data_IF_071028174007
#
_entry.id   IF_071028174007
#
_cell.length_a   1.000
_cell.length_b   1.000
_cell.length_c   1.000
_cell.angle_alpha   90.00
_cell.angle_beta   90.00
_cell.angle_gamma   90.00
#
_symmetry.space_group_name_H-M   'P 1'
#
loop_
_entity.id
_entity.type
_entity.pdbx_description
1 polymer ?
#
# COMPACT_ATOMS: atom_id res chain seq x y z
N UNK A 1 31.17 57.89 -15.80
CA UNK A 1 31.09 57.30 -16.02
C UNK A 1 30.60 56.81 -15.21
N UNK A 2 29.81 56.16 -15.26
CA UNK A 2 29.66 55.42 -14.66
C UNK A 2 28.76 54.89 -14.60
N UNK A 3 28.44 54.00 -14.01
CA UNK A 3 27.24 53.86 -13.98
C UNK A 3 27.21 52.92 -14.21
N UNK A 4 26.62 52.50 -13.70
CA UNK A 4 26.24 51.37 -12.99
C UNK A 4 25.90 50.50 -12.91
N UNK A 5 25.52 50.20 -12.78
CA UNK A 5 25.17 49.60 -12.67
C UNK A 5 24.64 48.99 -11.85
N UNK A 6 24.56 48.50 -11.39
CA UNK A 6 23.34 48.15 -11.09
C UNK A 6 22.62 46.87 -11.02
N UNK A 7 22.74 46.47 -10.90
CA UNK A 7 21.64 45.84 -10.84
C UNK A 7 21.17 44.75 -10.13
N UNK A 8 21.16 44.03 -10.12
CA UNK A 8 20.79 43.37 -9.97
C UNK A 8 20.01 42.16 -9.45
N UNK A 9 19.34 42.56 -8.85
CA UNK A 9 19.31 41.92 -8.34
C UNK A 9 18.31 40.50 -8.53
N UNK A 10 18.35 40.36 -8.08
CA UNK A 10 17.36 39.62 -7.84
C UNK A 10 16.81 38.68 -8.00
N UNK A 11 16.63 38.19 -7.45
CA UNK A 11 16.25 37.07 -7.23
C UNK A 11 15.58 36.54 -7.21
N UNK A 12 15.47 35.99 -6.72
CA UNK A 12 15.24 35.00 -6.62
C UNK A 12 14.76 34.70 -5.69
N UNK A 13 14.12 34.02 -5.28
CA UNK A 13 12.96 33.68 -4.11
C UNK A 13 12.31 33.19 -4.64
N UNK A 14 11.64 32.93 -5.04
CA UNK A 14 10.81 31.68 -5.57
C UNK A 14 10.95 30.09 -5.12
N UNK A 15 11.51 29.99 -4.77
CA UNK A 15 11.71 28.64 -4.09
C UNK A 15 10.44 28.20 -3.55
N UNK A 16 10.49 29.21 -2.29
CA UNK A 16 9.36 28.56 -1.05
C UNK A 16 8.82 28.47 -1.23
N UNK A 17 7.78 29.08 -2.48
CA UNK A 17 6.57 29.19 -2.98
C UNK A 17 6.18 27.65 -3.43
N UNK A 18 6.85 26.73 -4.00
CA UNK A 18 6.80 25.96 -4.76
C UNK A 18 6.19 24.94 -3.89
N UNK A 19 7.19 24.45 -2.67
CA UNK A 19 7.14 23.73 -1.63
C UNK A 19 5.81 23.36 -1.23
N UNK A 20 4.71 24.61 -1.10
CA UNK A 20 3.79 24.58 -0.55
C UNK A 20 2.36 23.70 -0.92
N UNK A 21 2.92 24.42 -2.28
CA UNK A 21 1.64 22.97 -3.34
C UNK A 21 2.11 21.86 -3.05
N UNK A 22 3.36 21.83 -3.29
CA UNK A 22 4.06 20.26 -3.37
C UNK A 22 3.62 19.31 -1.76
N UNK A 23 3.92 20.07 -1.08
CA UNK A 23 3.29 19.33 0.26
C UNK A 23 1.92 18.97 0.39
N UNK A 24 1.14 19.75 -0.10
CA UNK A 24 -0.08 19.88 -0.32
C UNK A 24 -0.46 18.23 -0.67
N UNK A 25 0.00 18.32 -2.43
CA UNK A 25 -0.63 17.32 -3.18
C UNK A 25 0.02 15.84 -2.57
N UNK A 26 1.48 16.31 -2.22
CA UNK A 26 1.73 14.67 -1.15
C UNK A 26 1.23 14.33 -0.29
N UNK A 27 0.54 15.07 0.37
CA UNK A 27 -0.49 14.72 1.44
C UNK A 27 -1.95 14.13 1.37
N UNK A 28 -2.25 14.67 0.24
CA UNK A 28 -2.96 14.55 -0.49
C UNK A 28 -3.49 12.97 -0.91
N UNK A 29 -1.91 12.66 -1.66
CA UNK A 29 -1.75 11.26 -2.16
C UNK A 29 -1.42 10.39 -0.81
N UNK A 30 -0.64 10.71 0.42
CA UNK A 30 -0.65 10.05 1.07
C UNK A 30 -2.36 9.46 1.37
N UNK A 31 -3.08 10.43 1.75
CA UNK A 31 -4.62 10.14 2.39
C UNK A 31 -4.72 9.14 0.94
N UNK A 32 -5.02 9.62 -0.05
CA UNK A 32 -5.24 8.42 -0.78
C UNK A 32 -4.90 6.98 -0.99
N UNK A 33 -3.71 7.00 -1.06
CA UNK A 33 -2.87 5.87 -1.20
C UNK A 33 -2.79 4.75 0.35
N UNK A 34 -3.34 5.59 1.61
CA UNK A 34 -3.78 4.91 2.53
C UNK A 34 -4.67 4.26 2.27
N UNK A 35 -6.30 5.36 1.77
CA UNK A 35 -7.65 4.68 1.59
C UNK A 35 -7.17 3.33 0.47
N UNK A 36 -6.78 3.50 -0.39
CA UNK A 36 -6.69 2.75 -1.47
C UNK A 36 -6.03 1.12 -1.12
N UNK A 37 -5.03 1.66 0.13
CA UNK A 37 -4.44 0.41 0.74
C UNK A 37 -5.30 -0.52 1.90
N UNK A 38 -6.32 0.45 2.57
CA UNK A 38 -7.09 -0.10 3.49
C UNK A 38 -8.31 -1.06 2.87
N UNK A 39 -8.94 -0.54 1.90
CA UNK A 39 -9.79 -1.08 1.18
C UNK A 39 -9.20 -2.58 0.51
N UNK A 40 -8.31 -2.22 0.07
CA UNK A 40 -7.34 -3.74 -0.90
C UNK A 40 -6.97 -4.89 0.55
N UNK A 41 -6.49 -4.37 2.01
CA UNK A 41 -6.44 -4.93 2.77
C UNK A 41 -7.99 -5.66 3.10
N UNK A 42 -9.32 -4.92 3.21
CA UNK A 42 -10.11 -5.50 3.48
C UNK A 42 -10.79 -6.50 2.44
N UNK A 43 -10.78 -6.28 1.25
CA UNK A 43 -10.45 -7.42 0.53
C UNK A 43 -9.83 -8.32 0.22
N UNK A 44 -8.48 -8.28 0.74
CA UNK A 44 -7.39 -9.65 1.11
C UNK A 44 -8.10 -10.13 2.27
N UNK A 45 -9.02 -9.69 3.32
CA UNK A 45 -8.57 -9.94 4.17
C UNK A 45 -10.18 -11.29 4.27
N UNK A 46 -11.06 -10.50 3.39
CA UNK A 46 -12.18 -11.22 3.25
C UNK A 46 -11.79 -12.73 2.30
N UNK A 47 -10.89 -12.17 1.14
CA UNK A 47 -10.62 -13.43 0.25
C UNK A 47 -10.30 -14.68 1.08
N UNK A 48 -9.51 -14.27 1.83
CA UNK A 48 -8.40 -15.33 2.79
C UNK A 48 -9.83 -16.05 3.66
N UNK A 49 -10.66 -15.34 4.13
CA UNK A 49 -12.11 -15.70 5.02
C UNK A 49 -13.31 -16.91 4.52
N UNK A 50 -13.17 -16.31 3.28
CA UNK A 50 -14.14 -17.03 2.32
C UNK A 50 -13.14 -17.97 1.90
N UNK A 51 -11.43 -18.75 1.46
CA UNK A 51 -11.25 -19.01 1.48
C UNK A 51 -10.95 -20.37 2.14
N UNK A 52 -11.05 -20.52 3.61
CA UNK A 52 -11.05 -20.99 4.42
C UNK A 52 -11.40 -22.63 4.04
N UNK A 53 -12.55 -22.84 3.19
CA UNK A 53 -12.83 -24.05 2.79
C UNK A 53 -12.34 -24.69 1.87
N UNK A 54 -12.23 -25.64 1.59
CA UNK A 54 -11.26 -26.64 0.83
C UNK A 54 -12.70 -26.43 -0.47
N UNK A 55 -12.03 -26.38 -1.65
CA UNK A 55 -12.86 -26.52 -3.27
C UNK A 55 -13.11 -27.76 -3.13
N UNK A 56 -13.72 -27.85 -4.52
CA UNK A 56 -13.74 -29.46 -4.80
C UNK A 56 -12.18 -30.10 -5.62
N UNK A 57 -11.90 -30.87 -4.63
CA UNK A 57 -10.31 -31.59 -5.31
C UNK A 57 -9.46 -31.06 -4.50
N UNK A 58 -9.82 -30.40 -3.80
CA UNK A 58 -8.32 -29.97 -2.87
C UNK A 58 -8.35 -30.74 -1.94
N UNK A 59 -9.32 -31.56 -1.51
CA UNK A 59 -9.01 -32.61 -0.38
C UNK A 59 -8.78 -33.97 -1.32
N UNK A 60 -7.63 -34.90 -0.31
CA UNK A 60 -7.82 -36.18 -0.63
C UNK A 60 -8.19 -37.08 0.35
N UNK A 61 -8.27 -38.45 0.06
CA UNK A 61 -8.84 -39.17 1.01
C UNK A 61 -7.86 -39.74 1.49
N UNK A 62 -7.92 -40.55 2.68
CA UNK A 62 -6.60 -40.91 3.32
C UNK A 62 -6.86 -42.49 3.51
N UNK A 63 -5.64 -43.10 3.30
CA UNK A 63 -6.05 -44.73 3.49
C UNK A 63 -6.66 -44.95 5.36
N UNK A 64 -5.93 -44.00 6.02
CA UNK A 64 -6.57 -44.13 7.85
C UNK A 64 -8.18 -43.80 8.11
N UNK A 65 -8.72 -43.25 6.92
CA UNK A 65 -10.29 -42.90 6.82
C UNK A 65 -10.47 -41.30 7.04
N UNK A 66 -9.20 -40.59 7.01
CA UNK A 66 -9.19 -39.25 7.14
C UNK A 66 -9.51 -38.48 5.42
N UNK A 67 -9.40 -37.20 5.33
CA UNK A 67 -8.57 -36.02 4.64
C UNK A 67 -7.81 -35.59 4.87
N UNK A 68 -7.00 -35.46 3.87
CA UNK A 68 -6.11 -34.70 3.93
C UNK A 68 -6.16 -33.12 2.88
N UNK A 69 -5.95 -31.65 3.01
CA UNK A 69 -5.69 -31.05 2.50
C UNK A 69 -4.42 -31.21 1.43
N UNK A 70 -4.54 -30.63 -0.04
CA UNK A 70 -3.91 -31.04 -0.99
C UNK A 70 -2.74 -30.05 -0.66
N UNK A 71 -2.03 -29.90 -1.59
CA UNK A 71 -0.39 -29.05 -1.91
C UNK A 71 -1.44 -27.25 -2.73
N UNK A 72 -1.86 -27.57 -3.47
CA UNK A 72 -2.90 -26.79 -4.23
C UNK A 72 -3.49 -26.30 -2.93
N UNK A 73 -4.38 -26.94 -2.05
CA UNK A 73 -5.25 -25.63 -1.38
C UNK A 73 -4.05 -25.06 -0.07
N UNK A 74 -3.02 -25.83 0.13
CA UNK A 74 -2.00 -25.21 0.66
C UNK A 74 -1.41 -23.99 0.20
N UNK A 75 -0.65 -24.17 -0.97
CA UNK A 75 -0.52 -23.15 -1.56
C UNK A 75 -1.88 -22.10 -1.97
N UNK A 76 -3.17 -22.29 -2.44
CA UNK A 76 -4.00 -21.13 -2.23
C UNK A 76 -3.99 -20.21 -1.18
N UNK A 77 -4.49 -21.40 0.35
CA UNK A 77 -4.19 -20.29 1.68
C UNK A 77 -2.99 -19.49 2.06
N UNK A 78 -1.53 -19.84 1.39
CA UNK A 78 -0.22 -19.46 1.73
C UNK A 78 -0.59 -18.29 0.39
N UNK A 79 -0.97 -18.63 -0.42
CA UNK A 79 -1.05 -17.06 -1.56
C UNK A 79 -1.92 -16.07 -0.65
N UNK A 80 -3.47 -16.61 -0.21
CA UNK A 80 -4.18 -15.53 0.34
C UNK A 80 -3.78 -14.62 1.19
N UNK A 81 -2.89 -15.52 2.34
CA UNK A 81 -2.07 -15.25 3.27
C UNK A 81 -1.18 -14.06 2.86
N UNK A 82 -0.47 -14.46 1.93
CA UNK A 82 0.70 -13.24 1.60
C UNK A 82 -0.13 -12.17 1.25
N UNK A 83 -1.26 -12.05 0.51
CA UNK A 83 -2.32 -11.17 0.12
C UNK A 83 -2.35 -9.93 1.21
N UNK A 84 -2.72 -10.91 2.40
CA UNK A 84 -3.29 -10.06 3.41
C UNK A 84 -1.97 -9.23 4.30
N UNK A 85 -0.98 -10.05 4.49
CA UNK A 85 0.12 -9.44 4.48
C UNK A 85 1.17 -8.16 3.96
N UNK A 86 1.02 -8.34 2.51
CA UNK A 86 1.62 -7.27 1.93
C UNK A 86 -0.07 -6.32 1.66
N UNK A 87 -0.68 -6.08 1.90
CA UNK A 87 -1.79 -4.90 1.90
C UNK A 87 -1.52 -4.48 3.28
N UNK A 88 -1.22 -5.25 4.22
CA UNK A 88 -1.12 -4.72 5.50
C UNK A 88 -0.03 -3.81 5.78
N UNK A 89 1.30 -4.17 5.19
CA UNK A 89 2.47 -3.63 5.11
C UNK A 89 2.16 -2.27 3.88
N UNK A 90 1.67 -1.85 3.01
CA UNK A 90 1.05 -1.14 2.46
C UNK A 90 0.58 0.27 2.87
N UNK A 91 -0.72 -0.53 3.84
CA UNK A 91 -1.44 0.56 4.60
C UNK A 91 -0.47 0.84 5.57
N UNK A 92 0.03 0.10 6.13
CA UNK A 92 0.68 1.15 6.91
C UNK A 92 2.11 1.60 7.10
N UNK A 93 2.32 1.49 5.91
CA UNK A 93 3.65 2.63 4.74
C UNK A 93 3.02 3.69 4.65
N UNK A 94 1.65 3.77 3.68
CA UNK A 94 1.15 4.79 3.86
C UNK A 94 0.77 5.81 4.91
N UNK A 95 0.16 5.03 5.88
CA UNK A 95 -0.31 5.97 7.50
C UNK A 95 1.05 7.00 7.86
N UNK A 96 2.18 6.11 7.55
CA UNK A 96 3.50 6.64 8.08
C UNK A 96 4.17 7.55 7.61
N UNK A 97 3.63 7.87 6.27
CA UNK A 97 4.00 8.84 5.24
C UNK A 97 2.74 9.88 5.35
N UNK A 98 1.61 9.82 5.86
CA UNK A 98 0.86 10.23 6.02
C UNK A 98 1.12 10.96 7.11
N UNK A 99 0.91 10.73 8.64
CA UNK A 99 1.74 10.83 9.81
C UNK A 99 2.84 11.61 9.83
N UNK A 100 3.78 11.86 9.12
CA UNK A 100 5.19 12.71 8.53
C UNK A 100 5.19 13.88 7.90
N UNK A 101 4.12 13.62 6.41
CA UNK A 101 3.32 14.88 6.28
C UNK A 101 2.80 15.40 6.80
N UNK A 102 2.11 15.12 7.48
CA UNK A 102 0.47 16.39 8.43
C UNK A 102 1.56 17.37 9.68
#
# INVERSE_FOLDING_TARGET
MKRLALALLITISCTAHAQAPNRSAELDKAVEDARSAYIALQEAEKRRNEGIESLPGERQGSAAGGSRPTDEYRGRQAQLEMDVVLWRQRYEAALKRWNELK
#
